data_IF_872977373081
#
_entry.id   IF_872977373081
#
_cell.length_a   1.000
_cell.length_b   1.000
_cell.length_c   1.000
_cell.angle_alpha   90.00
_cell.angle_beta   90.00
_cell.angle_gamma   90.00
#
_symmetry.space_group_name_H-M   'P 1'
#
loop_
_entity.id
_entity.type
_entity.pdbx_description
1 polymer ?
#
# COMPACT_ATOMS: atom_id res chain seq x y z
N UNK A 1 24.33 -16.60 -16.13
CA UNK A 1 24.42 -15.56 -15.03
C UNK A 1 23.80 -16.64 -14.18
N UNK A 2 24.36 -16.54 -12.72
CA UNK A 2 24.00 -16.92 -11.88
C UNK A 2 22.57 -16.15 -10.74
N UNK A 3 21.08 -16.54 -10.80
CA UNK A 3 19.66 -16.32 -10.93
C UNK A 3 20.02 -15.49 -9.32
N UNK A 4 19.82 -14.55 -8.90
CA UNK A 4 19.80 -13.69 -7.65
C UNK A 4 18.83 -14.18 -7.27
N UNK A 5 18.99 -14.76 -5.62
CA UNK A 5 18.50 -14.67 -4.52
C UNK A 5 18.22 -14.13 -3.28
N UNK A 6 16.97 -14.28 -3.09
CA UNK A 6 16.98 -13.69 -1.55
C UNK A 6 17.46 -13.48 -0.23
N UNK A 7 17.90 -12.72 -0.05
CA UNK A 7 18.75 -12.66 1.52
C UNK A 7 18.45 -12.34 2.02
N UNK A 8 17.34 -11.22 2.50
CA UNK A 8 16.90 -10.72 3.47
C UNK A 8 15.60 -9.99 3.00
N UNK A 9 14.99 -10.12 4.24
CA UNK A 9 13.34 -9.47 4.19
C UNK A 9 13.27 -9.06 5.67
N UNK A 10 12.84 -7.19 5.61
CA UNK A 10 12.81 -6.97 6.76
C UNK A 10 11.54 -5.74 6.65
N UNK A 11 11.06 -6.03 7.83
CA UNK A 11 9.62 -4.71 7.86
C UNK A 11 10.62 -3.14 8.09
N UNK A 12 9.95 -2.12 7.91
CA UNK A 12 10.18 -0.67 7.98
C UNK A 12 8.91 -0.18 8.52
N UNK A 13 8.78 0.09 9.23
CA UNK A 13 7.38 0.52 10.13
C UNK A 13 8.00 2.60 10.10
N UNK A 14 7.13 3.57 9.66
CA UNK A 14 7.37 5.10 9.39
C UNK A 14 6.07 4.94 10.34
N UNK A 15 6.24 5.94 11.52
CA UNK A 15 5.14 6.78 11.76
C UNK A 15 4.87 7.83 11.42
N UNK A 16 3.54 8.65 10.53
CA UNK A 16 3.73 9.24 9.30
C UNK A 16 2.82 9.98 10.37
N UNK A 17 1.71 9.92 11.36
CA UNK A 17 0.79 10.81 12.05
C UNK A 17 0.68 10.02 13.51
N UNK A 18 -0.47 10.77 14.14
CA UNK A 18 -0.65 10.16 15.60
C UNK A 18 -1.65 9.00 15.42
N UNK A 19 -2.56 8.64 14.20
CA UNK A 19 -3.47 8.12 13.50
C UNK A 19 -3.12 7.28 12.39
N UNK A 20 -1.36 7.34 11.95
CA UNK A 20 -1.08 6.41 10.70
C UNK A 20 0.20 6.19 10.65
N UNK A 21 0.95 5.10 10.93
CA UNK A 21 1.91 4.53 10.39
C UNK A 21 2.24 3.96 9.18
N UNK A 22 3.16 3.81 8.44
CA UNK A 22 3.44 2.93 7.27
C UNK A 22 4.21 2.46 7.32
N UNK A 23 3.76 1.14 6.44
CA UNK A 23 4.97 -0.25 6.64
C UNK A 23 5.13 -0.47 5.47
N UNK A 24 6.46 -0.77 5.37
CA UNK A 24 7.15 -1.33 4.15
C UNK A 24 7.68 -2.39 4.56
N UNK A 25 7.70 -3.27 3.35
CA UNK A 25 8.59 -4.52 3.21
C UNK A 25 10.02 -4.38 1.89
N UNK A 26 10.84 -4.39 2.58
CA UNK A 26 12.57 -4.70 2.01
C UNK A 26 12.97 -5.56 1.76
N UNK A 27 13.25 -5.84 0.53
CA UNK A 27 13.61 -7.61 -0.07
C UNK A 27 15.14 -6.92 -0.60
N UNK A 28 15.95 -7.83 -0.17
CA UNK A 28 17.42 -7.86 -0.49
C UNK A 28 17.56 -8.93 -1.50
N UNK A 29 18.33 -8.82 -2.51
CA UNK A 29 19.03 -10.06 -3.23
C UNK A 29 20.62 -10.39 -2.78
N UNK A 30 21.37 -11.01 -3.22
CA UNK A 30 22.57 -11.73 -3.41
C UNK A 30 23.66 -10.52 -4.52
N UNK A 31 22.48 -10.42 -5.41
CA UNK A 31 23.36 -8.95 -6.29
C UNK A 31 23.61 -7.61 -5.32
N UNK A 32 22.93 -7.73 -4.32
CA UNK A 32 22.60 -6.46 -3.40
C UNK A 32 21.78 -5.71 -3.79
N UNK A 33 20.67 -5.79 -4.54
CA UNK A 33 19.68 -4.67 -5.06
C UNK A 33 18.45 -4.86 -4.05
N UNK A 34 17.94 -3.80 -3.56
CA UNK A 34 17.01 -3.95 -2.66
C UNK A 34 15.63 -3.19 -3.41
N UNK A 35 14.92 -4.03 -3.15
CA UNK A 35 12.92 -3.48 -3.34
C UNK A 35 12.66 -3.84 -2.25
N UNK A 36 11.17 -2.43 -2.16
CA UNK A 36 10.19 -1.94 -1.46
C UNK A 36 9.00 -2.35 -2.18
N UNK A 37 8.46 -2.77 -0.94
CA UNK A 37 6.53 -2.67 -1.56
C UNK A 37 6.30 -2.50 -0.17
N UNK A 38 5.09 -1.92 -0.36
CA UNK A 38 4.05 -1.47 0.68
C UNK A 38 3.23 -2.13 0.95
N UNK A 39 3.09 -2.42 3.04
CA UNK A 39 2.39 -3.25 3.43
C UNK A 39 1.48 -2.56 4.51
N UNK A 40 0.76 -1.53 4.07
CA UNK A 40 -0.05 -0.24 5.13
C UNK A 40 -1.22 -0.85 5.57
N UNK A 41 -1.32 -1.41 7.03
CA UNK A 41 -3.05 -1.91 7.35
C UNK A 41 -3.10 -1.54 8.81
N UNK A 42 -4.00 -0.41 9.07
CA UNK A 42 -4.14 0.11 10.44
C UNK A 42 -4.31 -0.76 11.54
N UNK A 43 -3.02 -0.71 12.76
CA UNK A 43 -3.56 -1.52 13.79
C UNK A 43 -2.80 -3.19 13.50
N UNK A 44 -2.03 -3.14 12.66
CA UNK A 44 -1.89 -4.63 11.97
C UNK A 44 0.07 -4.78 12.23
N UNK A 45 0.14 -3.37 12.44
CA UNK A 45 1.55 -3.55 12.58
C UNK A 45 2.99 -4.83 12.59
N UNK A 46 2.24 -5.32 14.24
CA UNK A 46 2.87 -6.43 14.43
C UNK A 46 2.71 -7.62 13.91
N UNK A 47 1.20 -7.61 13.49
CA UNK A 47 1.27 -9.34 12.67
C UNK A 47 1.91 -9.01 11.39
N UNK A 48 2.22 -7.78 10.72
CA UNK A 48 2.98 -7.98 9.74
C UNK A 48 4.27 -7.94 9.94
N UNK A 49 4.72 -7.36 10.45
CA UNK A 49 6.42 -8.09 11.31
C UNK A 49 6.48 -9.11 11.45
N UNK A 50 5.68 -10.16 12.25
CA UNK A 50 5.85 -11.36 12.57
C UNK A 50 5.73 -11.99 11.24
N UNK A 51 4.93 -12.49 10.17
CA UNK A 51 4.43 -12.17 9.23
C UNK A 51 5.92 -12.08 8.22
N UNK A 52 6.26 -10.73 7.99
CA UNK A 52 7.39 -10.32 7.28
C UNK A 52 8.99 -11.56 7.31
N UNK A 53 8.80 -11.77 9.04
CA UNK A 53 9.97 -12.78 9.80
C UNK A 53 9.59 -14.11 9.29
N UNK A 54 8.49 -14.56 9.14
CA UNK A 54 7.98 -15.82 8.76
C UNK A 54 8.21 -16.24 7.37
N UNK A 55 8.02 -15.28 6.60
CA UNK A 55 8.62 -15.86 5.12
C UNK A 55 10.06 -15.21 4.75
N UNK A 56 10.75 -14.51 5.41
CA UNK A 56 12.45 -14.70 5.38
C UNK A 56 12.56 -15.94 5.40
N UNK A 57 12.47 -16.31 6.52
CA UNK A 57 12.78 -17.84 6.82
C UNK A 57 12.11 -18.87 5.89
N UNK A 58 11.37 -18.72 5.23
CA UNK A 58 10.66 -19.49 4.09
C UNK A 58 11.13 -19.22 2.64
N UNK A 59 12.06 -17.68 2.84
CA UNK A 59 12.40 -17.40 0.96
C UNK A 59 13.91 -17.20 0.91
N UNK A 60 14.33 -16.97 2.13
CA UNK A 60 16.16 -16.81 2.40
C UNK A 60 16.71 -18.01 1.10
N UNK A 61 17.45 -17.48 0.62
CA UNK A 61 18.28 -18.03 -0.48
C UNK A 61 17.48 -19.24 -1.67
N UNK A 62 16.16 -18.55 -1.80
CA UNK A 62 15.47 -18.60 -2.78
C UNK A 62 15.32 -17.75 -3.84
N UNK A 63 14.81 -17.81 -5.02
CA UNK A 63 15.09 -17.08 -6.33
C UNK A 63 13.62 -16.08 -6.33
N UNK A 64 13.56 -14.76 -6.71
CA UNK A 64 12.31 -14.01 -6.53
C UNK A 64 11.04 -14.68 -7.31
N UNK A 65 11.30 -15.36 -7.81
CA UNK A 65 10.05 -15.90 -8.47
C UNK A 65 9.15 -16.98 -7.54
N UNK A 66 10.01 -17.82 -6.08
CA UNK A 66 9.48 -18.04 -4.88
C UNK A 66 8.39 -17.50 -4.69
N UNK A 67 8.26 -15.97 -4.42
CA UNK A 67 6.85 -15.10 -4.28
C UNK A 67 5.86 -15.08 -4.73
N UNK A 68 6.21 -15.48 -6.22
CA UNK A 68 5.39 -15.75 -7.07
C UNK A 68 4.56 -16.85 -6.55
N UNK A 69 5.34 -17.55 -6.53
CA UNK A 69 4.70 -18.92 -5.85
C UNK A 69 3.88 -19.47 -4.76
N UNK A 70 4.62 -18.33 -3.81
CA UNK A 70 3.68 -17.60 -2.24
C UNK A 70 2.63 -17.03 -2.55
N UNK A 71 2.44 -16.12 -3.33
CA UNK A 71 1.38 -15.52 -3.34
C UNK A 71 0.04 -16.19 -4.26
N UNK A 72 0.33 -17.31 -4.82
CA UNK A 72 -0.43 -17.94 -5.93
C UNK A 72 -0.89 -19.40 -4.99
N UNK A 73 0.27 -20.05 -3.60
CA UNK A 73 -0.11 -21.12 -3.23
C UNK A 73 -1.08 -20.30 -1.83
N UNK A 74 -1.24 -18.94 -1.51
CA UNK A 74 -2.06 -18.11 -0.47
C UNK A 74 -3.36 -17.06 -0.62
N UNK A 75 -3.64 -17.37 -2.23
CA UNK A 75 -4.35 -16.73 -3.06
C UNK A 75 -5.89 -16.93 -2.66
N UNK A 76 -5.76 -17.92 -1.47
CA UNK A 76 -7.71 -17.95 -0.91
C UNK A 76 -7.63 -17.36 0.15
N UNK A 77 -5.88 -16.82 0.87
CA UNK A 77 -6.01 -16.44 2.08
C UNK A 77 -6.99 -15.25 1.95
N UNK A 78 -7.75 -15.26 3.56
CA UNK A 78 -8.63 -14.43 4.13
C UNK A 78 -8.21 -13.63 5.11
N UNK A 79 -6.58 -13.85 5.21
CA UNK A 79 -5.95 -12.78 6.32
C UNK A 79 -5.51 -11.62 5.77
N UNK A 80 -6.15 -10.43 6.02
CA UNK A 80 -5.75 -9.26 5.69
C UNK A 80 -4.30 -9.03 5.74
N UNK A 81 -3.36 -8.77 6.81
CA UNK A 81 -2.23 -8.59 7.51
C UNK A 81 -1.15 -9.69 6.31
N UNK A 82 -1.74 -10.97 6.35
CA UNK A 82 -0.95 -11.76 5.32
C UNK A 82 -0.92 -11.46 4.23
N UNK A 83 -2.39 -10.63 3.47
CA UNK A 83 -2.53 -10.56 2.34
C UNK A 83 -1.66 -9.64 1.64
N UNK A 84 -1.68 -8.34 2.48
CA UNK A 84 -1.26 -7.33 2.69
C UNK A 84 0.76 -7.29 2.64
N UNK A 85 1.34 -8.33 3.54
CA UNK A 85 2.55 -8.71 3.31
C UNK A 85 2.93 -9.14 1.87
N UNK A 86 2.10 -10.12 1.61
CA UNK A 86 2.51 -10.93 0.26
C UNK A 86 2.65 -9.98 -0.97
N UNK A 87 1.22 -8.93 -0.96
CA UNK A 87 1.25 -8.11 -1.86
C UNK A 87 2.33 -6.91 -1.88
N UNK A 88 3.31 -6.82 -0.60
CA UNK A 88 4.37 -6.13 -0.33
C UNK A 88 5.61 -6.98 -1.29
N UNK A 89 5.26 -8.18 -1.11
CA UNK A 89 6.59 -8.63 -1.25
C UNK A 89 6.93 -8.86 -3.30
N UNK A 90 5.15 -9.26 -3.73
CA UNK A 90 5.45 -8.92 -4.67
C UNK A 90 5.54 -7.35 -5.46
N UNK A 91 5.13 -6.40 -4.86
CA UNK A 91 5.89 -5.07 -5.60
C UNK A 91 7.13 -4.74 -5.18
N UNK A 92 7.93 -5.60 -4.19
CA UNK A 92 9.12 -5.39 -4.11
C UNK A 92 10.24 -6.57 -4.74
N UNK A 93 9.62 -7.31 -5.20
CA UNK A 93 9.81 -8.07 -6.16
C UNK A 93 10.34 -7.50 -7.82
N UNK A 94 8.92 -6.77 -8.03
CA UNK A 94 8.70 -5.92 -9.35
C UNK A 94 10.04 -4.71 -9.18
N UNK A 95 10.05 -3.86 -8.40
CA UNK A 95 11.00 -3.22 -7.92
C UNK A 95 12.43 -3.68 -8.08
N UNK A 96 12.17 -4.59 -7.58
CA UNK A 96 14.05 -5.11 -8.41
C UNK A 96 14.19 -5.79 -9.71
N UNK A 97 13.10 -6.16 -10.34
CA UNK A 97 13.57 -6.69 -11.85
C UNK A 97 13.33 -5.32 -12.46
N UNK A 98 12.67 -4.20 -11.99
CA UNK A 98 13.04 -2.86 -12.86
C UNK A 98 14.52 -2.20 -12.45
N UNK A 99 15.49 -2.45 -11.21
CA UNK A 99 16.53 -1.90 -10.98
C UNK A 99 17.35 -2.94 -11.72
N UNK A 100 17.34 -4.31 -12.04
CA UNK A 100 18.27 -4.98 -12.57
C UNK A 100 18.53 -4.89 -14.11
N UNK A 101 16.92 -4.49 -14.62
CA UNK A 101 16.53 -4.18 -16.06
C UNK A 101 16.95 -2.77 -16.29
N UNK A 102 17.18 -2.14 -15.53
CA UNK A 102 17.38 -0.55 -15.83
C UNK A 102 16.03 0.13 -16.16
N UNK A 103 14.86 -0.50 -15.82
CA UNK A 103 13.53 0.06 -16.77
C UNK A 103 12.53 0.38 -15.59
N UNK A 104 11.98 1.10 -15.41
CA UNK A 104 10.87 1.66 -14.59
C UNK A 104 9.38 0.20 -14.83
N UNK A 105 9.03 -0.32 -13.58
CA UNK A 105 8.21 -1.11 -13.65
C UNK A 105 6.61 -0.93 -14.26
N UNK A 106 6.76 0.04 -14.84
CA UNK A 106 5.30 0.13 -15.72
C UNK A 106 5.88 -0.33 -17.21
N UNK A 107 6.95 -0.36 -17.80
CA UNK A 107 7.47 -0.76 -18.70
C UNK A 107 7.51 -2.92 -19.08
N UNK A 108 7.98 -2.62 -17.68
CA UNK A 108 7.89 -4.25 -17.51
C UNK A 108 6.43 -4.98 -17.72
N UNK A 109 5.55 -3.48 -17.64
CA UNK A 109 4.39 -4.49 -17.15
C UNK A 109 3.61 -3.98 -18.57
N UNK A 110 4.22 -3.88 -19.49
CA UNK A 110 3.78 -3.62 -20.80
C UNK A 110 3.69 -2.07 -21.08
N UNK A 111 4.59 -1.37 -20.97
CA UNK A 111 4.53 0.48 -20.74
C UNK A 111 3.41 0.96 -20.57
N UNK A 112 3.64 1.86 -21.27
CA UNK A 112 2.49 3.36 -20.38
C UNK A 112 1.58 3.50 -21.60
N UNK A 113 0.02 3.11 -21.09
CA UNK A 113 -1.14 3.41 -21.81
C UNK A 113 -1.87 4.98 -21.72
N UNK A 114 -1.62 5.52 -20.84
CA UNK A 114 -2.17 6.83 -20.32
C UNK A 114 -1.02 7.94 -19.55
N UNK A 115 -0.82 8.48 -20.87
CA UNK A 115 0.15 9.86 -20.33
C UNK A 115 -0.29 10.80 -18.93
N UNK A 116 -1.94 10.90 -19.05
CA UNK A 116 -2.64 11.90 -17.68
C UNK A 116 -3.42 10.87 -17.42
N UNK A 117 -3.38 11.07 -16.00
CA UNK A 117 -3.88 10.31 -15.22
C UNK A 117 -5.11 11.49 -13.76
N UNK A 118 -6.33 11.55 -13.97
CA UNK A 118 -6.69 12.59 -13.35
C UNK A 118 -7.14 12.18 -12.21
N UNK A 119 -6.68 13.39 -11.27
CA UNK A 119 -6.42 12.57 -9.88
C UNK A 119 -7.46 13.76 -9.18
N UNK A 120 -8.21 13.29 -8.00
CA UNK A 120 -8.66 13.89 -7.13
C UNK A 120 -7.80 14.18 -5.95
N UNK A 121 -8.51 15.36 -4.98
CA UNK A 121 -8.02 15.52 -3.29
C UNK A 121 -8.85 14.57 -2.53
N UNK A 122 -8.61 13.71 -1.54
CA UNK A 122 -8.87 13.40 -0.68
C UNK A 122 -9.07 14.19 0.37
N UNK A 123 -10.06 15.15 0.83
CA UNK A 123 -10.08 15.60 2.20
C UNK A 123 -10.55 15.50 3.60
N UNK A 124 -10.94 14.03 3.28
CA UNK A 124 -11.59 13.43 4.33
C UNK A 124 -10.00 13.29 5.63
N UNK A 125 -9.08 12.89 5.12
CA UNK A 125 -8.26 12.54 7.15
C UNK A 125 -7.90 14.29 7.36
N UNK A 126 -7.45 14.96 6.25
CA UNK A 126 -6.58 16.49 6.32
C UNK A 126 -7.85 17.63 7.13
N UNK A 127 -9.19 16.98 6.94
CA UNK A 127 -10.81 17.51 7.18
C UNK A 127 -10.94 17.61 9.18
N UNK A 128 -10.48 18.33 9.90
CA UNK A 128 -10.17 18.14 11.72
C UNK A 128 -11.35 18.38 12.28
N UNK A 129 -12.10 19.46 11.69
CA UNK A 129 -13.13 20.06 11.64
C UNK A 129 -14.00 19.65 11.01
N UNK A 130 -14.69 18.18 11.79
CA UNK A 130 -16.17 17.72 10.72
C UNK A 130 -17.29 18.11 10.57
N UNK A 131 -17.42 19.54 10.96
CA UNK A 131 -18.22 20.13 10.45
C UNK A 131 -18.38 20.08 9.10
N UNK A 132 -19.80 21.03 8.57
CA UNK A 132 -20.26 21.07 7.01
C UNK A 132 -18.82 22.00 7.14
N UNK A 133 -18.82 23.35 7.95
CA UNK A 133 -18.11 24.58 7.61
C UNK A 133 -16.61 24.00 7.48
N UNK A 134 -16.12 22.98 8.33
CA UNK A 134 -14.70 22.50 8.10
C UNK A 134 -14.61 22.36 6.65
N UNK A 135 -15.36 21.28 6.14
CA UNK A 135 -15.52 20.27 5.13
C UNK A 135 -15.90 21.27 3.87
N UNK A 136 -16.39 22.14 3.65
CA UNK A 136 -16.15 23.63 2.70
C UNK A 136 -15.31 23.81 2.64
N UNK A 137 -14.64 24.52 4.22
CA UNK A 137 -13.09 25.15 3.77
C UNK A 137 -11.87 24.21 3.32
N UNK A 138 -12.32 22.96 3.93
CA UNK A 138 -11.36 22.19 3.32
C UNK A 138 -11.24 21.84 1.83
N UNK A 139 -12.62 22.21 1.20
CA UNK A 139 -12.99 21.91 -0.31
C UNK A 139 -12.49 22.83 -1.16
N UNK A 140 -12.63 24.28 -0.35
CA UNK A 140 -12.45 25.23 -0.89
C UNK A 140 -10.66 25.60 -0.92
N UNK A 141 -10.15 25.14 0.14
CA UNK A 141 -8.17 24.86 0.01
C UNK A 141 -7.97 24.29 -1.44
N UNK A 142 -8.92 22.69 -1.42
CA UNK A 142 -8.29 21.95 -2.52
C UNK A 142 -8.57 22.31 -3.81
N UNK A 143 -9.54 23.37 -4.15
CA UNK A 143 -9.72 23.91 -5.32
C UNK A 143 -9.03 25.15 -5.64
N UNK A 144 -8.59 25.83 -4.93
CA UNK A 144 -7.57 26.99 -4.93
C UNK A 144 -6.43 26.56 -5.11
N UNK A 145 -5.98 24.94 -4.61
CA UNK A 145 -4.74 24.31 -5.25
C UNK A 145 -4.80 23.53 -6.53
N UNK A 146 -6.08 24.11 -7.16
CA UNK A 146 -6.07 23.59 -8.42
C UNK A 146 -6.59 22.03 -8.64
N UNK A 147 -7.29 21.51 -7.66
CA UNK A 147 -8.25 20.31 -8.49
C UNK A 147 -9.40 20.69 -8.79
N UNK A 148 -9.49 19.69 -9.34
CA UNK A 148 -11.00 19.54 -9.91
C UNK A 148 -11.82 18.17 -9.58
N UNK A 149 -11.49 17.62 -9.05
CA UNK A 149 -12.06 16.84 -8.60
C UNK A 149 -12.11 16.29 -6.82
N UNK A 150 -13.28 16.20 -5.67
CA UNK A 150 -12.63 15.78 -4.42
C UNK A 150 -13.27 14.71 -3.97
N UNK A 151 -12.62 13.93 -3.21
CA UNK A 151 -13.11 13.07 -2.55
C UNK A 151 -13.73 13.29 -0.84
N UNK A 152 -14.60 13.15 -0.58
CA UNK A 152 -15.38 13.46 0.46
C UNK A 152 -16.08 11.86 1.31
N UNK A 153 -16.32 11.92 2.60
CA UNK A 153 -17.21 11.00 3.10
C UNK A 153 -17.51 11.91 4.98
N UNK A 154 -18.35 12.71 4.35
CA UNK A 154 -19.35 13.74 5.41
C UNK A 154 -19.86 12.58 6.60
N UNK A 155 -19.53 11.06 6.46
CA UNK A 155 -21.05 10.63 7.19
C UNK A 155 -20.68 9.62 8.64
N UNK A 156 -19.48 11.10 9.19
CA UNK A 156 -19.19 10.36 10.71
C UNK A 156 -20.45 10.23 11.34
N UNK A 157 -20.03 8.86 11.97
CA UNK A 157 -21.26 8.56 13.16
C UNK A 157 -22.60 7.93 12.44
N UNK A 158 -22.61 7.86 11.22
CA UNK A 158 -23.88 7.24 10.67
C UNK A 158 -23.63 5.61 10.72
N UNK A 159 -24.36 5.09 11.42
CA UNK A 159 -24.56 2.95 11.55
C UNK A 159 -25.16 3.23 10.13
N UNK A 160 -24.70 1.74 9.89
CA UNK A 160 -25.37 0.65 9.04
C UNK A 160 -27.08 0.84 8.97
N UNK A 161 -27.16 0.66 10.86
CA UNK A 161 -28.77 0.74 11.07
C UNK A 161 -29.35 1.65 11.47
N UNK A 162 -28.65 3.06 11.49
CA UNK A 162 -29.50 4.15 11.21
C UNK A 162 -29.80 4.80 9.99
N UNK A 163 -30.18 4.61 9.89
CA UNK A 163 -30.81 5.67 8.37
C UNK A 163 -31.24 5.01 7.27
N UNK A 164 -31.96 4.33 7.65
CA UNK A 164 -32.95 3.66 6.27
C UNK A 164 -34.07 4.47 6.08
N UNK A 165 -34.44 5.25 7.15
CA UNK A 165 -35.64 5.85 7.54
C UNK A 165 -35.49 7.42 6.91
N UNK A 166 -34.17 8.00 6.59
CA UNK A 166 -33.71 8.94 6.22
C UNK A 166 -34.33 10.55 6.97
N UNK A 167 -33.81 10.04 8.43
CA UNK A 167 -34.59 11.48 9.10
C UNK A 167 -33.04 11.88 10.13
N UNK A 168 -31.59 11.79 9.23
CA UNK A 168 -30.46 12.39 9.63
C UNK A 168 -29.88 13.13 9.14
N UNK A 169 -30.56 14.24 8.53
CA UNK A 169 -29.78 15.71 8.22
C UNK A 169 -30.89 16.86 8.33
#
# INVERSE_FOLDING_TARGET
TMTSTITRIAPTIIRVSDKTNWTFIEVKTSDGVLGVGEATLYGQEEAMRALAGKFEGDLKGKPLSAIEDLAEATSASTDQAQRAVISALEQASWDIRGKQEGKPVHELLGGTKNTQIPIYANINRRTVDRSLAGFEASGRAAVDAGFNLLKIAPFDGLHPDIGRDGDAL
#
